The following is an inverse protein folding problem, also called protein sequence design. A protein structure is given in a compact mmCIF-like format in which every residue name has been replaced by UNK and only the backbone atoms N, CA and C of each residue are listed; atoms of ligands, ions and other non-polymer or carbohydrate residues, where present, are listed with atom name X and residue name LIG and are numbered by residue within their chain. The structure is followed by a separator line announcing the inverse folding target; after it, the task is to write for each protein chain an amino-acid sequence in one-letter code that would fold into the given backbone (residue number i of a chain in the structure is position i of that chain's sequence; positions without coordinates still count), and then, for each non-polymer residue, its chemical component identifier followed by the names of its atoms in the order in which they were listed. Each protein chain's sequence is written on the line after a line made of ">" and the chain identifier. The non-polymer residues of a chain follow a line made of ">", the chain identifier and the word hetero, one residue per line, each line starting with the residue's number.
data_IF_129472483485
#
_entry.id   IF_129472483485
#
_cell.length_a   1.000
_cell.length_b   1.000
_cell.length_c   1.000
_cell.angle_alpha   90.00
_cell.angle_beta   90.00
_cell.angle_gamma   90.00
#
_symmetry.space_group_name_H-M   'P 1'
#
loop_
_entity.id
_entity.type
_entity.pdbx_description
1 polymer ?
#
# COMPACT_ATOMS: atom_id res chain seq x y z
N UNK A 1 -3.34 5.04 31.83
CA UNK A 1 -3.96 5.58 30.33
C UNK A 1 -3.12 4.85 29.79
N UNK A 2 -3.28 4.27 28.56
CA UNK A 2 -2.69 4.09 27.45
C UNK A 2 -1.92 4.63 26.84
N UNK A 3 -0.70 4.71 26.42
CA UNK A 3 0.40 6.03 26.10
C UNK A 3 0.01 5.87 24.45
N UNK A 4 -0.16 7.04 24.31
CA UNK A 4 -0.27 6.94 22.73
C UNK A 4 0.74 7.50 22.19
N UNK A 5 1.49 6.91 20.52
CA UNK A 5 2.22 7.38 19.94
C UNK A 5 1.62 9.07 18.71
N UNK A 6 2.63 9.56 18.52
CA UNK A 6 2.50 10.96 17.69
C UNK A 6 1.78 10.43 16.48
N UNK A 7 1.89 9.24 15.74
CA UNK A 7 1.50 8.23 14.61
C UNK A 7 -0.11 7.46 14.67
N UNK A 8 0.00 7.31 16.18
CA UNK A 8 -1.51 6.77 16.38
C UNK A 8 -2.58 8.09 16.23
N UNK A 9 -1.88 8.80 17.42
CA UNK A 9 -2.85 10.15 17.18
C UNK A 9 -3.29 10.37 16.03
N UNK A 10 -2.28 10.91 15.07
CA UNK A 10 -2.68 11.18 13.92
C UNK A 10 -3.09 10.55 13.00
N UNK A 11 -2.96 8.48 12.93
CA UNK A 11 -4.25 7.70 12.22
C UNK A 11 -5.51 8.27 13.14
N UNK A 12 -5.53 8.18 14.15
CA UNK A 12 -7.01 8.59 15.19
C UNK A 12 -7.81 10.09 14.19
N UNK A 13 -6.91 10.96 14.65
CA UNK A 13 -7.63 12.02 13.80
C UNK A 13 -7.55 12.16 12.07
N UNK A 14 -7.39 10.77 11.37
CA UNK A 14 -7.76 11.27 10.02
C UNK A 14 -9.07 10.08 9.55
N UNK A 15 -9.14 8.84 10.65
CA UNK A 15 -10.35 7.95 10.54
C UNK A 15 -11.54 8.76 11.58
N UNK A 16 -11.59 9.50 12.26
CA UNK A 16 -12.28 10.10 12.78
C UNK A 16 -13.08 11.47 11.31
N UNK A 17 -11.98 11.92 10.83
CA UNK A 17 -12.13 13.08 9.43
C UNK A 17 -13.18 12.04 8.56
N UNK A 18 -13.24 10.66 8.52
CA UNK A 18 -13.84 9.96 7.81
C UNK A 18 -15.16 9.09 8.48
N UNK A 19 -15.49 9.51 9.40
CA UNK A 19 -16.51 9.13 10.42
C UNK A 19 -16.39 8.14 11.43
N UNK A 20 -15.21 7.51 11.49
CA UNK A 20 -14.85 6.02 12.46
C UNK A 20 -13.85 6.75 14.00
N UNK A 21 -14.54 6.03 14.64
CA UNK A 21 -13.47 6.07 16.35
C UNK A 21 -13.00 5.23 16.35
N UNK A 22 -11.41 5.04 16.47
CA UNK A 22 -10.34 4.16 16.46
C UNK A 22 -10.02 4.00 17.90
N UNK A 23 -10.74 2.63 18.77
CA UNK A 23 -10.50 2.33 19.72
C UNK A 23 -9.43 1.71 19.77
N UNK A 24 -7.82 2.04 20.77
CA UNK A 24 -6.68 1.45 21.34
C UNK A 24 -6.86 0.12 21.79
N UNK A 25 -6.63 -1.11 20.89
CA UNK A 25 -6.54 -2.26 21.45
C UNK A 25 -5.13 -2.25 22.66
N UNK A 26 -5.76 -2.64 24.31
CA UNK A 26 -4.77 -2.85 25.02
C UNK A 26 -3.82 -3.36 24.75
N UNK A 27 -2.46 -2.77 25.22
CA UNK A 27 -0.88 -3.87 25.39
C UNK A 27 -0.94 -4.99 25.92
N UNK A 28 -0.84 -6.45 25.69
CA UNK A 28 -0.88 -7.26 25.71
C UNK A 28 0.39 -7.98 25.89
N UNK A 29 0.75 -9.12 26.49
CA UNK A 29 2.01 -9.47 26.53
C UNK A 29 2.16 -10.70 25.01
N UNK A 30 1.04 -10.38 23.98
CA UNK A 30 0.76 -11.12 23.06
C UNK A 30 0.52 -10.02 21.98
N UNK A 31 1.39 -10.29 20.83
CA UNK A 31 1.10 -9.54 19.45
C UNK A 31 -0.31 -9.12 19.10
N UNK A 32 -0.76 -8.01 19.18
CA UNK A 32 -2.06 -7.33 18.86
C UNK A 32 -2.05 -6.42 18.07
N UNK A 33 -3.52 -6.03 17.01
CA UNK A 33 -3.79 -5.50 16.52
C UNK A 33 -3.72 -3.64 17.26
N UNK A 34 -3.53 -3.28 16.70
CA UNK A 34 -3.46 -1.62 17.63
C UNK A 34 -4.78 -0.80 17.49
N UNK A 35 -5.56 -1.11 16.61
CA UNK A 35 -7.32 -0.78 16.72
C UNK A 35 -8.03 -1.22 16.73
N UNK A 36 -9.59 -1.03 17.18
CA UNK A 36 -11.05 -1.15 16.59
C UNK A 36 -11.63 -0.57 16.32
N UNK A 37 -12.23 -0.60 15.37
CA UNK A 37 -13.55 0.27 15.06
C UNK A 37 -14.93 -1.12 14.31
N UNK A 38 -16.05 0.12 14.28
CA UNK A 38 -17.26 0.02 13.32
C UNK A 38 -17.90 0.29 12.24
N UNK A 39 -18.82 0.21 11.21
CA UNK A 39 -19.37 1.03 10.54
C UNK A 39 -20.28 0.15 10.81
N UNK A 40 -21.16 -0.27 12.14
CA UNK A 40 -22.43 -0.35 12.99
C UNK A 40 -22.58 -1.90 11.99
N UNK A 41 -22.18 -2.28 10.96
CA UNK A 41 -22.61 -3.71 10.65
C UNK A 41 -21.23 -4.63 10.73
N UNK A 42 -20.12 -4.10 10.52
CA UNK A 42 -19.36 -4.75 10.91
C UNK A 42 -17.74 -4.43 11.38
N UNK A 43 -17.33 -5.45 12.42
CA UNK A 43 -16.40 -5.31 13.23
C UNK A 43 -14.94 -5.43 12.33
N UNK A 44 -13.83 -4.28 12.97
CA UNK A 44 -12.86 -3.50 12.03
C UNK A 44 -11.90 -4.01 12.90
N UNK A 45 -10.81 -4.81 12.76
CA UNK A 45 -9.63 -4.52 13.17
C UNK A 45 -8.42 -4.42 12.60
N UNK A 46 -7.85 -3.20 13.02
CA UNK A 46 -6.69 -2.18 12.21
C UNK A 46 -5.44 -2.34 12.96
N UNK A 47 -4.36 -2.57 12.21
CA UNK A 47 -3.05 -2.59 12.19
C UNK A 47 -2.12 -1.63 11.90
N UNK A 48 -1.46 -0.96 12.85
CA UNK A 48 -0.48 0.12 12.01
C UNK A 48 0.55 -0.45 12.15
N UNK A 49 1.35 0.13 10.54
CA UNK A 49 2.84 -0.34 10.25
C UNK A 49 3.49 1.53 9.67
N UNK A 50 4.69 1.91 10.41
CA UNK A 50 5.07 3.06 9.79
C UNK A 50 6.10 3.06 8.92
N UNK A 51 6.53 3.80 8.37
CA UNK A 51 7.25 3.78 7.32
C UNK A 51 8.27 5.18 7.40
N UNK A 52 9.06 5.26 8.66
CA UNK A 52 10.16 6.59 8.15
C UNK A 52 11.13 6.50 7.49
N UNK A 53 12.02 7.25 7.63
CA UNK A 53 13.50 7.27 7.16
C UNK A 53 14.28 7.04 7.85
N UNK A 54 15.35 5.91 7.78
CA UNK A 54 16.12 5.79 8.53
C UNK A 54 17.17 6.38 8.98
N UNK A 55 17.80 6.44 10.03
CA UNK A 55 17.91 7.72 10.95
C UNK A 55 19.72 7.59 9.81
N UNK A 56 20.08 6.62 9.83
CA UNK A 56 21.44 6.87 8.48
C UNK A 56 21.18 7.47 7.19
N UNK A 57 19.88 7.42 6.76
CA UNK A 57 19.66 8.26 5.94
C UNK A 57 19.28 10.03 6.00
N UNK A 58 18.71 9.85 7.02
CA UNK A 58 18.87 11.06 7.87
C UNK A 58 20.18 11.76 7.90
N UNK A 59 21.17 11.37 8.40
CA UNK A 59 22.70 11.55 8.70
C UNK A 59 23.31 12.04 7.65
N UNK A 60 23.19 11.37 6.84
CA UNK A 60 23.99 10.84 4.52
C UNK A 60 23.26 12.57 4.24
N UNK A 61 21.87 12.62 4.56
CA UNK A 61 20.97 13.38 3.88
C UNK A 61 21.59 15.00 4.41
N UNK A 62 21.96 14.60 5.67
CA UNK A 62 22.18 16.34 6.65
C UNK A 62 23.63 16.67 6.32
N UNK A 63 24.60 15.49 6.44
CA UNK A 63 25.75 15.90 5.75
C UNK A 63 26.18 16.38 4.71
N UNK A 64 25.43 15.81 3.77
CA UNK A 64 25.49 16.89 2.43
C UNK A 64 25.31 18.33 2.09
N UNK A 65 23.82 18.13 2.48
CA UNK A 65 22.62 19.47 2.91
C UNK A 65 23.88 20.65 3.23
N UNK A 66 24.97 20.23 4.72
CA UNK A 66 25.42 21.04 5.33
C UNK A 66 26.89 21.20 4.35
N UNK A 67 27.08 20.81 3.43
CA UNK A 67 27.93 21.50 3.00
C UNK A 67 27.96 22.20 1.72
N UNK A 68 25.83 22.69 1.57
CA UNK A 68 25.60 23.09 0.69
C UNK A 68 25.69 22.48 -0.97
N UNK A 69 25.69 21.20 -0.93
CA UNK A 69 25.45 20.34 -2.00
C UNK A 69 24.13 19.93 -2.06
N UNK A 70 23.64 19.32 -3.08
CA UNK A 70 22.44 18.72 -3.57
C UNK A 70 22.84 16.86 -3.03
N UNK A 71 21.98 16.89 -2.25
CA UNK A 71 21.19 15.12 -1.93
C UNK A 71 20.42 14.60 -3.55
N UNK A 72 21.13 13.50 -3.87
CA UNK A 72 20.32 12.93 -4.84
C UNK A 72 20.02 11.43 -3.99
N UNK A 73 18.87 11.16 -4.87
CA UNK A 73 18.88 9.80 -4.26
C UNK A 73 17.58 9.07 -5.57
N UNK A 74 17.99 7.92 -6.55
CA UNK A 74 17.20 6.78 -6.69
C UNK A 74 16.73 5.62 -6.13
N UNK A 75 15.54 5.54 -6.34
CA UNK A 75 14.26 4.53 -5.56
C UNK A 75 13.71 3.80 -6.51
N UNK A 76 14.10 2.27 -6.80
CA UNK A 76 13.32 1.61 -7.45
C UNK A 76 11.27 1.52 -6.91
N UNK A 77 10.67 1.55 -8.22
CA UNK A 77 9.11 2.16 -7.44
C UNK A 77 8.52 0.32 -7.91
N UNK A 78 9.18 -0.82 -7.16
CA UNK A 78 8.60 -1.81 -7.49
C UNK A 78 8.50 -2.59 -6.05
N UNK A 79 8.16 -3.82 -5.79
CA UNK A 79 7.54 -4.32 -5.16
C UNK A 79 9.14 -4.44 -3.90
N UNK A 80 8.89 -4.71 -2.67
CA UNK A 80 9.67 -4.45 -1.73
C UNK A 80 9.94 -5.54 -0.77
N UNK A 81 10.72 -6.19 -0.70
CA UNK A 81 10.30 -7.46 0.63
C UNK A 81 10.69 -6.91 2.18
N UNK A 82 10.99 -5.47 2.13
CA UNK A 82 11.20 -5.14 3.67
C UNK A 82 9.30 -4.97 3.62
N UNK A 83 8.39 -4.52 2.87
CA UNK A 83 7.28 -3.82 2.90
C UNK A 83 6.24 -5.47 3.27
N UNK A 84 7.01 -6.68 2.47
CA UNK A 84 5.99 -7.58 2.58
C UNK A 84 6.46 -8.39 3.84
N UNK A 85 7.64 -8.10 4.38
CA UNK A 85 7.82 -8.61 6.34
C UNK A 85 6.49 -7.65 6.89
N UNK A 86 6.02 -6.75 6.50
CA UNK A 86 4.71 -5.49 7.40
C UNK A 86 3.95 -6.79 6.91
N UNK A 87 3.38 -7.26 5.94
CA UNK A 87 2.01 -7.94 5.88
C UNK A 87 2.18 -9.14 6.66
N UNK A 88 3.22 -9.56 6.37
CA UNK A 88 3.89 -11.04 7.67
C UNK A 88 3.61 -10.65 9.00
N UNK A 89 4.15 -9.79 9.29
CA UNK A 89 3.63 -9.27 10.82
C UNK A 89 2.16 -8.91 11.58
N UNK A 90 1.89 -8.48 10.44
CA UNK A 90 0.60 -7.83 10.43
C UNK A 90 -0.81 -9.05 10.53
N UNK A 91 -0.59 -9.85 9.36
CA UNK A 91 -1.21 -11.23 9.09
C UNK A 91 -1.21 -11.88 10.49
N UNK A 92 0.09 -12.42 11.26
CA UNK A 92 0.26 -12.63 12.78
C UNK A 92 -0.68 -12.37 13.69
N UNK A 93 -0.39 -10.84 14.06
CA UNK A 93 -1.01 -10.04 14.66
C UNK A 93 -2.68 -10.51 14.93
N UNK A 94 -3.13 -10.46 13.70
CA UNK A 94 -4.89 -10.39 13.21
C UNK A 94 -5.16 -11.92 13.55
N UNK A 95 -4.14 -12.72 13.23
CA UNK A 95 -4.60 -14.35 13.43
C UNK A 95 -4.76 -14.54 14.85
N UNK A 96 -3.99 -14.05 15.50
CA UNK A 96 -3.86 -13.70 17.27
C UNK A 96 -5.20 -13.51 17.98
N UNK A 97 -6.18 -11.88 17.08
CA UNK A 97 -6.82 -11.47 17.62
C UNK A 97 -8.52 -11.90 16.73
N UNK A 98 -8.72 -12.31 15.53
CA UNK A 98 -9.47 -11.63 15.01
C UNK A 98 -10.54 -12.50 15.19
N UNK A 99 -10.60 -13.91 15.61
CA UNK A 99 -11.56 -14.93 16.27
C UNK A 99 -12.00 -14.11 18.01
N UNK A 100 -11.31 -13.57 19.05
CA UNK A 100 -11.40 -13.64 20.18
C UNK A 100 -12.57 -12.32 20.13
N UNK A 101 -11.76 -11.41 19.62
CA UNK A 101 -12.62 -9.70 19.50
C UNK A 101 -13.85 -10.38 18.16
N UNK A 102 -13.98 -11.28 17.48
CA UNK A 102 -14.87 -11.41 16.64
C UNK A 102 -15.03 -10.43 15.64
N UNK A 103 -13.89 -10.16 15.19
CA UNK A 103 -13.74 -9.19 13.77
C UNK A 103 -14.27 -9.76 12.25
N UNK A 104 -15.19 -9.01 11.65
CA UNK A 104 -15.44 -9.67 10.28
C UNK A 104 -14.45 -9.61 9.37
N UNK A 105 -13.86 -8.01 9.43
CA UNK A 105 -12.32 -7.48 8.46
C UNK A 105 -11.20 -7.10 9.27
N UNK A 106 -10.20 -6.97 8.62
CA UNK A 106 -8.69 -6.91 8.89
C UNK A 106 -7.99 -6.40 7.89
N UNK A 107 -7.76 -4.81 8.33
CA UNK A 107 -6.89 -3.45 7.17
C UNK A 107 -5.89 -3.21 8.06
N UNK A 108 -4.99 -3.57 7.00
CA UNK A 108 -2.85 -3.16 7.52
C UNK A 108 -3.00 -1.42 7.08
N UNK A 109 -3.16 -0.51 8.00
CA UNK A 109 -2.81 0.61 7.91
C UNK A 109 -1.40 1.07 7.48
N UNK A 110 -0.67 1.29 5.91
CA UNK A 110 0.68 1.73 6.28
C UNK A 110 0.74 3.34 6.50
N UNK A 111 1.48 3.84 7.19
CA UNK A 111 1.66 4.83 7.03
C UNK A 111 3.17 5.46 6.97
N UNK A 112 3.12 6.44 5.53
CA UNK A 112 4.37 6.82 5.24
C UNK A 112 4.74 8.35 5.58
N UNK A 113 5.31 9.20 6.34
CA UNK A 113 5.87 10.23 6.76
C UNK A 113 7.68 10.64 5.94
N UNK A 114 7.13 12.11 5.92
CA UNK A 114 8.42 13.06 5.22
C UNK A 114 8.74 13.01 4.01
N UNK A 115 9.93 13.22 3.29
CA UNK A 115 10.16 13.74 2.07
C UNK A 115 9.94 12.63 0.94
N UNK A 116 10.26 11.19 1.03
CA UNK A 116 10.05 9.99 1.02
C UNK A 116 8.85 9.14 0.95
N UNK A 117 7.92 9.98 1.21
CA UNK A 117 6.12 9.71 1.31
C UNK A 117 5.50 9.51 0.14
N UNK A 118 5.66 9.67 -0.92
CA UNK A 118 5.03 9.04 -2.33
C UNK A 118 5.76 8.28 -3.11
N UNK A 119 6.79 7.97 -2.86
CA UNK A 119 7.56 6.63 -3.45
C UNK A 119 7.22 5.32 -2.41
N UNK A 120 7.43 5.70 -1.03
CA UNK A 120 6.73 4.63 -0.13
C UNK A 120 5.38 4.19 -0.42
N UNK A 121 4.58 4.75 -0.56
CA UNK A 121 3.04 4.17 -0.99
C UNK A 121 2.65 3.74 -2.54
N UNK A 122 3.80 3.99 -3.12
CA UNK A 122 3.44 3.58 -5.04
C UNK A 122 4.19 1.89 -4.25
N UNK A 123 5.46 2.13 -3.50
CA UNK A 123 6.01 0.54 -3.05
C UNK A 123 4.92 -0.47 -2.19
N UNK A 124 4.42 0.36 -1.28
CA UNK A 124 3.28 -0.63 -0.64
C UNK A 124 2.25 -1.16 -1.65
N UNK A 125 1.36 -0.36 -2.59
CA UNK A 125 0.39 -0.43 -3.26
C UNK A 125 0.84 -1.97 -4.31
N UNK A 126 2.71 -1.86 -4.72
CA UNK A 126 2.87 -2.80 -5.48
C UNK A 126 3.26 -3.70 -5.06
N UNK A 127 3.79 -3.77 -3.78
CA UNK A 127 4.08 -5.17 -3.08
C UNK A 127 3.14 -5.53 -2.74
N UNK A 128 1.57 -4.97 -2.45
CA UNK A 128 0.36 -5.51 -1.52
C UNK A 128 -0.16 -6.32 -2.62
N UNK A 129 -0.41 -5.77 -4.46
CA UNK A 129 -0.77 -6.07 -5.31
C UNK A 129 0.15 -7.03 -6.25
N UNK A 130 1.13 -7.03 -6.12
CA UNK A 130 2.82 -7.93 -6.81
C UNK A 130 2.38 -7.30 -8.39
N UNK A 131 2.20 -5.37 -7.93
CA UNK A 131 1.81 -5.05 -9.34
C UNK A 131 2.71 -4.29 -10.13
N UNK A 132 2.83 -4.50 -11.56
CA UNK A 132 3.99 -3.28 -12.40
C UNK A 132 3.53 -2.63 -13.20
N UNK A 133 4.44 -1.80 -13.67
CA UNK A 133 3.61 -0.81 -14.72
C UNK A 133 3.57 -1.74 -16.22
N UNK A 134 2.67 -1.94 -17.12
CA UNK A 134 3.02 -2.63 -18.53
C UNK A 134 2.75 -1.12 -19.76
N UNK A 135 3.84 -1.49 -20.72
CA UNK A 135 4.22 -0.93 -21.94
C UNK A 135 3.55 -1.45 -22.76
N UNK A 136 2.49 -1.27 -23.80
CA UNK A 136 1.94 -2.09 -24.64
C UNK A 136 1.81 -1.35 -25.68
N UNK A 137 2.28 -2.25 -26.95
CA UNK A 137 2.43 -1.42 -28.11
C UNK A 137 1.39 -2.19 -28.73
N UNK A 138 0.12 -1.18 -28.82
CA UNK A 138 -0.88 -1.25 -29.99
C UNK A 138 -0.81 -0.20 -31.09
N UNK A 139 -1.82 -0.54 -32.21
CA UNK A 139 -2.16 0.01 -33.25
C UNK A 139 -2.69 1.53 -32.90
N UNK A 140 -3.48 1.50 -31.38
CA UNK A 140 -4.07 2.72 -31.23
C UNK A 140 -3.09 3.74 -29.98
N UNK A 141 -1.87 3.10 -29.50
CA UNK A 141 -1.50 3.86 -28.93
C UNK A 141 -1.48 4.01 -27.51
N UNK A 142 -2.16 2.87 -26.73
CA UNK A 142 -2.63 2.46 -25.32
C UNK A 142 -1.27 3.36 -24.53
N UNK A 143 -1.46 4.06 -23.35
CA UNK A 143 -0.91 4.20 -22.79
C UNK A 143 -0.39 3.25 -21.73
N UNK A 144 0.88 3.23 -20.78
CA UNK A 144 1.09 2.54 -19.16
C UNK A 144 0.09 2.26 -18.71
N UNK A 145 -0.19 0.94 -18.81
CA UNK A 145 -1.31 0.32 -17.88
C UNK A 145 -0.90 0.03 -16.67
N UNK A 146 -1.25 -0.54 -15.55
CA UNK A 146 -0.95 -1.32 -14.59
C UNK A 146 -1.20 -2.60 -14.52
N UNK A 147 -0.54 -3.68 -14.01
CA UNK A 147 -0.96 -4.76 -13.85
C UNK A 147 -0.73 -5.23 -13.01
N UNK A 148 -1.85 -5.90 -12.54
CA UNK A 148 -2.03 -6.56 -10.60
C UNK A 148 -1.40 -7.70 -10.93
N UNK A 149 -0.81 -8.58 -10.19
CA UNK A 149 -0.73 -9.99 -9.61
C UNK A 149 0.08 -10.50 -10.92
N UNK A 150 1.16 -9.66 -11.15
CA UNK A 150 2.19 -9.62 -12.07
C UNK A 150 3.24 -10.49 -11.55
N UNK A 151 3.65 -9.84 -10.14
CA UNK A 151 4.86 -10.36 -9.34
C UNK A 151 4.05 -11.58 -8.58
N UNK A 152 4.83 -11.61 -6.93
CA UNK A 152 4.49 -12.04 -5.85
C UNK A 152 3.49 -10.42 -5.10
N UNK A 153 1.98 -11.21 -4.69
CA UNK A 153 1.08 -10.15 -4.07
C UNK A 153 1.08 -10.80 -2.34
N UNK A 154 1.75 -9.42 -1.79
CA UNK A 154 1.37 -9.53 -0.27
C UNK A 154 -0.57 -9.97 0.37
N UNK A 155 -1.24 -9.60 -0.99
CA UNK A 155 -2.67 -9.89 -0.70
C UNK A 155 -2.64 -11.49 -1.07
N UNK A 156 -2.49 -12.20 -2.23
CA UNK A 156 -2.17 -12.98 -2.30
C UNK A 156 -1.64 -14.17 -0.88
N UNK A 157 -0.80 -13.54 -0.85
CA UNK A 157 -0.07 -14.33 0.37
C UNK A 157 -0.92 -14.56 1.42
N UNK A 158 -1.58 -13.18 1.68
CA UNK A 158 -2.67 -13.18 3.22
C UNK A 158 -4.42 -12.94 2.77
N UNK A 159 -4.77 -13.61 1.73
CA UNK A 159 -5.61 -13.44 1.18
C UNK A 159 -6.82 -14.18 2.16
N UNK A 160 -6.54 -14.93 3.10
CA UNK A 160 -7.39 -15.48 4.41
C UNK A 160 -8.14 -14.58 5.54
N UNK A 161 -6.84 -13.49 5.41
CA UNK A 161 -6.64 -13.04 6.86
C UNK A 161 -6.75 -11.28 6.40
N UNK A 162 -5.66 -10.96 5.81
CA UNK A 162 -5.74 -9.75 5.37
C UNK A 162 -6.85 -9.07 4.03
N UNK A 163 -7.88 -8.11 4.39
CA UNK A 163 -8.91 -7.98 3.58
C UNK A 163 -9.07 -6.43 2.76
N UNK A 164 -7.79 -5.89 3.31
CA UNK A 164 -7.24 -4.32 2.29
C UNK A 164 -5.95 -3.84 3.08
N UNK A 165 -5.84 -2.94 2.61
CA UNK A 165 -4.46 -2.48 3.31
C UNK A 165 -5.33 -0.50 3.30
N UNK A 166 -5.08 0.57 3.99
CA UNK A 166 -4.96 1.41 3.89
C UNK A 166 -3.58 2.74 4.02
N UNK A 167 -3.09 3.44 2.69
CA UNK A 167 -2.34 3.86 2.41
C UNK A 167 -2.30 5.24 2.65
N UNK A 168 -1.61 5.70 3.55
CA UNK A 168 -2.06 7.37 4.60
C UNK A 168 -0.79 7.50 4.11
N UNK A 169 -0.18 9.33 3.35
CA UNK A 169 0.59 9.82 3.60
C UNK A 169 0.67 11.09 4.36
N UNK A 170 1.30 12.37 3.84
CA UNK A 170 0.97 13.42 4.38
C UNK A 170 -0.43 14.12 3.51
N UNK A 171 -0.54 13.71 2.36
CA UNK A 171 -1.93 14.85 1.62
C UNK A 171 -2.32 13.62 0.78
N UNK A 172 -2.41 12.44 1.06
CA UNK A 172 -2.97 11.34 0.39
C UNK A 172 -3.25 10.13 0.87
N UNK A 173 -4.19 9.85 0.72
CA UNK A 173 -5.14 8.03 1.08
C UNK A 173 -5.60 7.66 0.34
N UNK A 174 -5.30 6.34 0.06
CA UNK A 174 -5.69 5.36 -0.98
C UNK A 174 -5.93 3.80 0.53
N UNK A 175 -7.04 3.77 0.08
CA UNK A 175 -7.41 1.77 0.33
C UNK A 175 -7.41 1.51 -0.88
N UNK A 176 -6.70 0.31 -0.43
CA UNK A 176 -6.37 -1.10 -1.43
C UNK A 176 -7.40 -2.10 -1.16
N UNK A 177 -7.88 -2.43 -1.65
CA UNK A 177 -8.99 -3.99 -1.41
C UNK A 177 -8.26 -4.46 -2.06
N UNK A 178 -8.36 -6.01 -0.72
CA UNK A 178 -7.58 -7.28 -1.36
C UNK A 178 -8.95 -7.93 -2.60
N UNK A 179 -9.28 -7.82 -3.28
CA UNK A 179 -9.88 -8.87 -4.15
C UNK A 179 -10.37 -10.31 -4.49
N UNK A 180 -8.88 -10.49 -3.88
CA UNK A 180 -8.47 -11.68 -3.41
C UNK A 180 -9.14 -12.88 -2.16
N UNK A 181 -9.73 -12.00 -0.87
CA UNK A 181 -10.28 -11.71 -0.17
C UNK A 181 -11.62 -12.92 -0.45
N UNK A 182 -11.85 -13.52 0.72
CA UNK A 182 -13.00 -14.58 0.50
C UNK A 182 -14.80 -13.71 0.98
N UNK A 183 -14.07 -12.67 1.48
CA UNK A 183 -14.82 -10.86 2.58
C UNK A 183 -15.06 -10.25 0.92
N UNK A 184 -14.07 -10.14 -0.11
CA UNK A 184 -14.15 -9.37 -1.07
C UNK A 184 -15.39 -8.47 -1.18
N UNK A 185 -16.93 -9.42 -1.30
CA UNK A 185 -18.12 -8.11 -1.64
C UNK A 185 -18.70 -7.70 -0.42
N UNK A 186 -18.30 -8.10 1.09
CA UNK A 186 -18.89 -7.42 1.96
C UNK A 186 -17.92 -6.32 1.99
N UNK A 187 -16.62 -6.69 1.91
CA UNK A 187 -15.69 -5.46 1.93
C UNK A 187 -15.97 -4.24 1.09
N UNK A 188 -15.99 -4.42 0.26
CA UNK A 188 -16.32 -3.45 -1.08
C UNK A 188 -17.67 -2.82 -0.87
N UNK A 189 -18.71 -3.58 -0.54
CA UNK A 189 -20.21 -2.79 -0.07
C UNK A 189 -20.23 -2.65 1.50
N UNK A 190 -19.45 -2.50 2.19
CA UNK A 190 -19.31 -1.85 3.56
C UNK A 190 -19.27 -0.39 3.54
N UNK A 191 -19.86 0.30 4.64
CA UNK A 191 -19.86 1.51 4.90
C UNK A 191 -18.77 2.17 5.18
N UNK A 192 -17.53 0.95 5.86
CA UNK A 192 -16.89 1.88 5.87
C UNK A 192 -16.06 2.06 5.05
N UNK A 193 -16.07 1.10 3.74
CA UNK A 193 -14.85 1.38 2.58
C UNK A 193 -15.49 2.30 1.72
N UNK A 194 -16.75 2.53 1.72
CA UNK A 194 -17.73 3.36 0.39
C UNK A 194 -17.03 4.84 1.39
N UNK A 195 -16.99 5.48 2.85
CA UNK A 195 -16.26 6.65 3.33
C UNK A 195 -15.16 7.32 1.97
N UNK A 196 -14.31 6.30 1.99
CA UNK A 196 -13.04 6.61 1.02
C UNK A 196 -13.14 7.20 -0.17
N UNK A 197 -14.53 7.17 -1.12
CA UNK A 197 -15.02 7.74 -2.15
C UNK A 197 -14.38 7.36 -3.12
N UNK A 198 -13.87 8.43 -3.89
CA UNK A 198 -12.60 8.43 -4.78
C UNK A 198 -10.70 7.75 -4.68
N UNK A 199 -10.35 7.48 -3.31
CA UNK A 199 -9.48 6.76 -2.85
C UNK A 199 -9.31 5.23 -2.92
N UNK A 200 -10.18 4.40 -2.99
CA UNK A 200 -10.37 2.76 -3.53
C UNK A 200 -9.60 2.93 -4.56
N UNK A 201 -8.76 1.82 -4.09
CA UNK A 201 -8.19 0.58 -5.43
C UNK A 201 -8.73 -0.31 -5.30
N UNK A 202 -9.44 -0.83 -6.53
CA UNK A 202 -9.97 -2.04 -6.47
C UNK A 202 -9.57 -2.86 -8.23
N UNK A 203 -8.66 -3.94 -8.30
CA UNK A 203 -8.26 -4.59 -9.53
C UNK A 203 -9.09 -4.72 -10.42
N UNK A 204 -10.55 -5.41 -9.64
CA UNK A 204 -11.54 -6.05 -10.23
C UNK A 204 -12.32 -5.25 -11.21
N UNK A 205 -12.64 -3.69 -10.05
CA UNK A 205 -13.41 -2.40 -11.11
C UNK A 205 -12.30 -2.16 -11.60
N UNK A 206 -11.12 -1.96 -11.84
CA UNK A 206 -10.17 -1.21 -12.68
C UNK A 206 -9.96 -1.95 -14.02
N UNK A 207 -9.44 -3.11 -14.30
CA UNK A 207 -9.63 -4.49 -14.93
C UNK A 207 -10.63 -4.05 -16.33
N UNK A 208 -12.48 -4.14 -15.50
CA UNK A 208 -13.49 -4.16 -15.84
C UNK A 208 -13.88 -2.93 -16.83
N UNK A 209 -13.31 -1.78 -16.08
CA UNK A 209 -12.89 -0.44 -16.89
C UNK A 209 -11.80 -0.82 -17.67
N UNK A 210 -11.22 -1.27 -18.14
CA UNK A 210 -10.12 -1.13 -19.14
C UNK A 210 -9.06 -0.85 -18.87
N UNK A 211 -9.15 -0.35 -17.30
CA UNK A 211 -7.87 0.61 -16.65
C UNK A 211 -6.41 0.11 -16.29
N UNK A 212 -7.10 -1.29 -15.98
CA UNK A 212 -5.68 -2.07 -15.68
C UNK A 212 -5.85 -3.39 -15.78
N UNK A 213 -4.62 -4.10 -16.11
CA UNK A 213 -4.34 -5.91 -16.54
C UNK A 213 -4.72 -6.62 -15.06
N UNK A 214 -4.82 -7.88 -15.10
CA UNK A 214 -4.61 -8.82 -14.02
C UNK A 214 -3.73 -10.01 -14.80
N UNK A 215 -3.53 -10.66 -13.64
CA UNK A 215 -2.97 -11.74 -13.91
C UNK A 215 -3.07 -12.81 -13.05
N UNK A 216 -4.25 -13.38 -12.84
CA UNK A 216 -4.74 -14.03 -11.78
C UNK A 216 -4.73 -15.83 -12.11
N UNK A 217 -3.67 -15.90 -12.09
CA UNK A 217 -3.30 -17.74 -12.51
C UNK A 217 -2.42 -18.31 -11.74
N UNK A 218 -2.23 -19.27 -12.04
CA UNK A 218 -1.31 -20.56 -11.35
C UNK A 218 0.14 -19.89 -11.41
N UNK A 219 0.42 -19.44 -12.82
CA UNK A 219 1.28 -19.27 -13.19
C UNK A 219 2.61 -18.92 -12.85
N UNK A 220 3.90 -19.68 -12.42
CA UNK A 220 5.12 -18.99 -11.43
C UNK A 220 5.25 -17.93 -11.87
N UNK A 221 5.24 -16.82 -11.00
CA UNK A 221 5.68 -15.18 -11.02
C UNK A 221 6.91 -15.19 -10.82
N UNK A 222 8.23 -16.27 -11.42
CA UNK A 222 9.26 -16.02 -11.58
C UNK A 222 9.39 -16.62 -13.29
N UNK A 223 8.75 -16.88 -13.78
CA UNK A 223 8.60 -17.28 -15.51
C UNK A 223 7.76 -15.97 -16.46
N UNK A 224 8.30 -15.23 -16.28
CA UNK A 224 8.20 -13.73 -16.94
C UNK A 224 7.70 -13.90 -18.38
N UNK A 225 8.09 -14.96 -18.93
CA UNK A 225 7.78 -15.06 -20.61
C UNK A 225 6.43 -15.80 -20.55
N UNK A 226 6.05 -16.73 -19.07
CA UNK A 226 4.71 -17.29 -19.51
C UNK A 226 3.83 -16.16 -18.84
N UNK A 227 4.17 -15.22 -17.87
CA UNK A 227 3.26 -14.10 -17.86
C UNK A 227 2.98 -13.50 -18.88
N UNK A 228 3.90 -12.46 -19.76
CA UNK A 228 3.52 -12.04 -20.64
C UNK A 228 2.81 -12.59 -21.96
N UNK A 229 3.00 -13.85 -22.28
CA UNK A 229 2.13 -14.38 -23.31
C UNK A 229 0.56 -14.47 -22.83
N UNK A 230 0.67 -14.74 -21.05
CA UNK A 230 -0.59 -14.97 -20.97
C UNK A 230 -1.79 -13.55 -21.07
N UNK A 231 -0.41 -12.39 -20.86
CA UNK A 231 -1.10 -11.36 -20.96
C UNK A 231 -1.73 -10.54 -22.52
N UNK A 232 -0.82 -11.34 -23.22
CA UNK A 232 -0.98 -10.73 -24.72
C UNK A 232 -2.44 -11.85 -25.17
N UNK A 233 -2.46 -13.27 -24.69
CA UNK A 233 -3.38 -13.92 -25.63
C UNK A 233 -4.70 -13.17 -24.41
N UNK A 234 -4.45 -12.84 -23.22
CA UNK A 234 -5.94 -12.66 -22.74
C UNK A 234 -6.38 -11.26 -23.08
N UNK A 235 -5.56 -10.08 -22.98
CA UNK A 235 -6.38 -9.46 -23.84
C UNK A 235 -5.73 -8.61 -25.14
N UNK A 236 -5.93 -9.95 -26.09
CA UNK A 236 -4.85 -9.47 -27.19
C UNK A 236 -3.80 -8.40 -27.88
N UNK A 237 -3.01 -8.29 -26.98
CA UNK A 237 -1.95 -7.52 -27.19
C UNK A 237 -0.50 -8.03 -28.03
N UNK A 238 -0.57 -7.26 -28.85
CA UNK A 238 1.22 -7.95 -29.57
C UNK A 238 2.43 -7.94 -28.85
N UNK A 239 2.61 -6.90 -28.49
CA UNK A 239 3.82 -6.77 -27.29
C UNK A 239 3.83 -5.84 -26.19
N UNK A 240 4.20 -6.58 -24.98
CA UNK A 240 3.89 -6.31 -24.08
C UNK A 240 5.46 -6.36 -23.11
N UNK A 241 5.72 -4.93 -22.72
CA UNK A 241 6.95 -4.67 -21.75
C UNK A 241 6.62 -4.65 -20.55
N UNK A 242 6.78 -5.15 -18.96
CA UNK A 242 7.35 -4.56 -17.76
C UNK A 242 8.31 -3.65 -17.74
N UNK A 243 7.29 -2.60 -17.11
CA UNK A 243 8.56 -1.27 -16.65
C UNK A 243 8.33 -1.22 -15.46
N UNK A 244 9.98 -0.66 -14.88
CA UNK A 244 10.03 -0.26 -13.38
C UNK A 244 10.73 0.90 -13.41
N UNK A 245 9.17 2.24 -12.86
CA UNK A 245 9.94 3.45 -12.85
C UNK A 245 10.57 3.59 -11.44
N UNK A 246 11.78 4.42 -12.19
CA UNK A 246 12.34 5.24 -11.00
C UNK A 246 12.37 6.03 -10.47
N UNK A 247 12.07 6.29 -9.15
CA UNK A 247 11.80 7.91 -8.08
C UNK A 247 13.06 8.42 -8.36
N UNK A 248 13.35 10.00 -8.38
CA UNK A 248 14.70 10.58 -8.11
C UNK A 248 13.99 11.63 -7.03
N UNK A 249 14.98 11.31 -6.22
CA UNK A 249 14.97 12.41 -5.21
C UNK A 249 15.83 13.41 -5.44
N UNK A 250 15.75 15.15 -5.19
CA UNK A 250 16.48 15.72 -5.21
C UNK A 250 16.44 16.79 -4.23
N UNK A 251 17.45 17.19 -2.99
CA UNK A 251 17.19 18.17 -2.03
C UNK A 251 18.37 18.88 -1.89
N UNK A 252 18.23 20.34 -2.09
CA UNK A 252 18.90 21.31 -1.22
C UNK A 252 18.43 22.13 -0.52
N UNK A 253 18.80 22.69 0.61
CA UNK A 253 18.87 23.65 1.41
C UNK A 253 19.38 25.07 1.17
N UNK A 254 18.26 26.16 0.72
CA UNK A 254 18.72 27.30 0.65
C UNK A 254 18.47 27.97 1.54
N UNK A 255 19.93 28.78 2.32
CA UNK A 255 19.98 29.51 3.14
C UNK A 255 19.26 31.43 2.85
N UNK A 256 18.39 31.26 3.61
CA UNK A 256 17.60 32.21 3.63
C UNK A 256 18.26 33.68 3.85
N UNK A 257 19.70 33.71 3.98
CA UNK A 257 20.23 35.21 4.12
C UNK A 257 20.80 36.01 3.29
N UNK A 258 20.21 35.77 1.53
CA UNK A 258 20.87 36.46 0.74
C UNK A 258 19.44 37.13 0.06
N UNK A 259 18.33 37.71 1.03
CA UNK A 259 17.36 38.40 0.58
C UNK A 259 17.50 39.96 1.50
N UNK A 260 18.47 40.32 1.31
CA UNK A 260 19.15 42.18 1.37
C UNK A 260 19.06 42.85 0.26
#
# INVERSE_FOLDING_TARGET
>A
MIKESKEEGFIKRVFNHFGFDLEKIGESDTKSPDFITSDDQYKILLELKTKNESQETLEERDKILNNSEIYSKNTPLHRNNRISKLFDKAAKQFHAKKKVVGADFCFLILHASGPSTSYHLIQFEASAYGSVELITFEPKNEPLKKCYYFQNSDFYKHKTIIDGAILVGENSLRFCINDLSPRYKSVRTSSFVKAFTNGVVDPTTKEAESKAYSVRTSIDRNDEHELIEHIKQKYSIDKVMPFNFMHQMLITRIDASEME
#
